data_IF_515912816993
#
_entry.id   IF_515912816993
#
_cell.length_a   1.000
_cell.length_b   1.000
_cell.length_c   1.000
_cell.angle_alpha   90.00
_cell.angle_beta   90.00
_cell.angle_gamma   90.00
#
_symmetry.space_group_name_H-M   'P 1'
#
loop_
_entity.id
_entity.type
_entity.pdbx_description
1 polymer ?
#
# COMPACT_ATOMS: atom_id res chain seq x y z
N UNK A 1 5.24 0.15 -10.28
CA UNK A 1 4.59 -0.84 -11.60
C UNK A 1 3.36 -0.18 -12.47
N UNK A 2 2.36 0.02 -11.25
CA UNK A 2 1.02 0.74 -11.45
C UNK A 2 1.69 2.22 -11.29
N UNK A 3 2.23 2.57 -9.86
CA UNK A 3 3.25 3.90 -9.90
C UNK A 3 3.67 4.84 -11.02
N UNK A 4 4.79 3.82 -11.60
CA UNK A 4 5.61 4.22 -13.08
C UNK A 4 4.33 4.34 -13.83
N UNK A 5 3.42 3.90 -14.22
CA UNK A 5 2.38 4.30 -15.19
C UNK A 5 1.37 5.12 -15.30
N UNK A 6 0.86 5.76 -13.56
CA UNK A 6 0.17 6.67 -13.45
C UNK A 6 0.78 7.73 -13.21
N UNK A 7 2.32 7.90 -13.00
CA UNK A 7 2.92 8.94 -12.91
C UNK A 7 3.41 9.24 -14.18
N UNK A 8 3.29 8.78 -15.12
CA UNK A 8 4.07 9.21 -16.54
C UNK A 8 3.92 9.87 -17.33
N UNK A 9 2.55 10.57 -17.22
CA UNK A 9 1.70 11.69 -17.97
C UNK A 9 1.81 12.49 -16.92
N UNK A 10 1.53 12.82 -16.11
CA UNK A 10 1.69 13.76 -15.16
C UNK A 10 2.64 14.75 -14.98
N UNK A 11 2.18 16.02 -14.95
CA UNK A 11 3.39 17.00 -14.40
C UNK A 11 4.04 17.09 -13.05
N UNK A 12 5.08 16.93 -13.05
CA UNK A 12 6.12 16.15 -12.06
C UNK A 12 5.98 17.16 -10.38
N UNK A 13 5.31 18.56 -10.56
CA UNK A 13 5.06 19.56 -9.82
C UNK A 13 3.85 19.05 -8.86
N UNK A 14 2.93 18.27 -9.28
CA UNK A 14 1.53 18.79 -8.62
C UNK A 14 1.75 16.99 -7.93
N UNK A 15 3.12 16.39 -8.08
CA UNK A 15 2.93 14.85 -6.94
C UNK A 15 3.61 14.51 -6.66
N UNK A 16 4.14 13.53 -5.33
CA UNK A 16 5.19 13.21 -4.91
C UNK A 16 4.80 11.37 -4.51
N UNK A 17 6.22 10.99 -4.83
CA UNK A 17 6.20 9.34 -4.70
C UNK A 17 6.89 8.85 -3.37
N UNK A 18 6.05 8.31 -2.60
CA UNK A 18 6.63 8.42 -1.45
C UNK A 18 7.10 6.90 -1.05
N UNK A 19 8.16 6.11 -0.90
CA UNK A 19 8.87 5.22 -0.64
C UNK A 19 8.63 4.63 0.80
N UNK A 20 7.85 3.73 1.54
CA UNK A 20 7.68 3.15 2.55
C UNK A 20 8.89 2.30 3.29
N UNK A 21 9.96 2.41 3.66
CA UNK A 21 10.89 1.24 3.98
C UNK A 21 10.27 1.34 5.57
N UNK A 22 11.20 0.56 6.09
CA UNK A 22 11.04 -0.09 7.86
C UNK A 22 11.68 1.41 8.59
N UNK A 23 10.94 1.76 9.52
CA UNK A 23 11.21 2.79 10.53
C UNK A 23 12.58 3.23 11.04
N UNK A 24 12.85 4.60 10.86
CA UNK A 24 13.90 4.79 11.63
C UNK A 24 13.89 5.24 13.07
N UNK A 25 15.61 5.54 13.74
CA UNK A 25 15.40 5.21 15.34
C UNK A 25 14.39 6.65 15.84
N UNK A 26 14.36 7.70 14.92
CA UNK A 26 13.55 8.93 15.19
C UNK A 26 12.18 8.73 15.40
N UNK A 27 11.16 7.64 14.06
CA UNK A 27 10.02 7.46 14.02
C UNK A 27 9.46 6.40 14.63
N UNK A 28 10.19 5.34 15.27
CA UNK A 28 9.94 4.53 16.29
C UNK A 28 9.90 5.16 17.74
N UNK A 29 10.11 6.35 18.06
CA UNK A 29 10.03 7.71 19.16
C UNK A 29 9.01 8.09 18.96
N UNK A 30 8.17 8.09 17.84
CA UNK A 30 6.81 8.76 17.55
C UNK A 30 5.71 7.88 17.86
N UNK A 31 4.44 8.26 17.45
CA UNK A 31 3.01 7.08 17.20
C UNK A 31 3.42 6.87 15.81
N UNK A 32 3.64 5.47 15.44
CA UNK A 32 3.80 4.98 14.38
C UNK A 32 3.04 6.00 12.43
N UNK A 33 1.90 6.55 12.99
CA UNK A 33 1.11 7.12 12.19
C UNK A 33 1.66 8.35 11.81
N UNK A 34 3.23 9.62 12.82
CA UNK A 34 3.29 10.56 12.87
C UNK A 34 4.11 10.64 11.24
N UNK A 35 5.41 9.59 11.39
CA UNK A 35 5.72 9.69 9.50
C UNK A 35 4.76 9.69 8.86
N UNK A 36 3.56 9.41 8.30
CA UNK A 36 2.73 9.28 7.34
C UNK A 36 2.68 10.80 7.19
N UNK A 37 1.52 11.24 8.69
CA UNK A 37 1.17 12.66 8.94
C UNK A 37 2.14 13.89 8.05
N UNK A 38 3.32 13.23 8.25
CA UNK A 38 4.46 14.65 7.76
C UNK A 38 4.49 14.61 5.85
N UNK A 39 3.69 13.52 5.33
CA UNK A 39 4.24 13.29 3.85
C UNK A 39 2.75 13.43 3.14
N UNK A 40 1.67 13.80 3.89
CA UNK A 40 0.58 14.42 3.53
C UNK A 40 0.62 15.38 2.53
N UNK A 41 -0.03 15.48 1.06
CA UNK A 41 0.21 16.69 0.21
C UNK A 41 -0.33 17.81 0.32
N UNK A 42 0.53 19.32 0.20
CA UNK A 42 -0.46 20.29 0.09
C UNK A 42 -1.58 20.19 -0.79
N UNK A 43 -2.97 21.11 -0.28
CA UNK A 43 -4.14 20.83 -1.42
C UNK A 43 -3.27 21.17 -2.77
N UNK A 44 -4.68 20.60 -3.38
CA UNK A 44 -4.09 20.71 -4.57
C UNK A 44 -3.04 19.68 -5.33
N UNK A 45 -2.41 18.57 -4.34
CA UNK A 45 -1.01 18.18 -4.79
C UNK A 45 -1.57 15.96 -4.55
N UNK A 46 -1.01 15.61 -5.02
CA UNK A 46 -1.03 14.28 -5.04
C UNK A 46 0.06 13.40 -4.28
N UNK A 47 -0.33 12.69 -3.62
CA UNK A 47 1.13 11.73 -2.50
C UNK A 47 0.59 10.65 -2.80
N UNK A 48 2.07 9.70 -3.61
CA UNK A 48 1.36 8.24 -4.34
C UNK A 48 2.65 7.37 -3.53
N UNK A 49 1.75 6.92 -2.42
CA UNK A 49 2.62 5.40 -1.26
C UNK A 49 3.09 4.46 -1.75
N UNK A 50 4.32 4.24 -1.91
CA UNK A 50 4.29 2.62 -2.02
C UNK A 50 5.24 2.32 -0.97
N UNK A 51 3.81 1.21 -0.43
CA UNK A 51 3.37 0.79 0.61
C UNK A 51 3.19 1.72 1.76
N UNK A 52 2.20 1.90 3.18
CA UNK A 52 2.04 2.90 3.53
C UNK A 52 1.43 2.23 5.09
N UNK A 53 0.91 2.94 5.99
CA UNK A 53 0.69 2.84 7.05
C UNK A 53 -0.14 1.36 7.77
N UNK A 54 -0.72 0.70 6.43
CA UNK A 54 -1.10 -0.45 6.19
C UNK A 54 0.24 -1.45 6.81
N UNK A 55 1.52 -1.12 6.89
CA UNK A 55 2.56 -2.18 7.05
C UNK A 55 2.59 -2.36 9.16
N UNK A 56 1.79 -1.68 9.80
CA UNK A 56 1.37 -2.35 10.85
C UNK A 56 0.64 -3.21 11.61
N UNK A 57 0.06 -3.85 10.34
CA UNK A 57 -1.53 -4.84 10.46
C UNK A 57 -0.96 -5.91 9.26
N UNK A 58 -0.17 -5.56 8.07
CA UNK A 58 0.73 -6.35 7.56
C UNK A 58 1.39 -7.29 7.93
N UNK A 59 2.85 -6.36 7.44
CA UNK A 59 4.21 -7.25 7.52
C UNK A 59 4.87 -6.93 9.01
N UNK A 60 4.10 -5.88 9.55
CA UNK A 60 4.80 -5.90 11.35
C UNK A 60 4.37 -6.97 11.82
N UNK A 61 2.84 -7.11 11.59
CA UNK A 61 2.02 -8.28 12.70
C UNK A 61 2.41 -9.47 11.95
N UNK A 62 3.02 -9.96 10.84
CA UNK A 62 3.13 -11.37 10.36
C UNK A 62 4.81 -11.32 10.55
N UNK A 63 5.70 -10.30 11.07
CA UNK A 63 7.37 -10.76 10.92
C UNK A 63 7.34 -10.41 12.67
N UNK A 64 6.40 -10.00 13.04
CA UNK A 64 6.30 -9.79 14.86
C UNK A 64 7.05 -8.27 15.34
N UNK A 65 7.41 -7.50 14.39
CA UNK A 65 7.45 -6.12 14.66
C UNK A 65 6.79 -5.74 15.42
N UNK A 66 5.75 -5.79 15.63
CA UNK A 66 5.00 -5.05 16.74
C UNK A 66 4.57 -5.92 17.55
N UNK A 67 3.46 -5.52 18.58
CA UNK A 67 3.01 -6.61 19.69
C UNK A 67 1.19 -6.71 19.54
N UNK A 68 0.91 -7.52 19.82
CA UNK A 68 -0.52 -7.85 19.40
C UNK A 68 -1.56 -6.98 19.71
N UNK A 69 -0.92 -6.19 20.55
CA UNK A 69 -2.43 -4.94 20.89
C UNK A 69 -1.76 -3.83 20.23
N UNK A 70 -1.04 -3.62 19.98
CA UNK A 70 -0.72 -2.36 18.98
C UNK A 70 -1.06 -2.58 17.23
N UNK A 71 -0.99 -4.22 16.92
CA UNK A 71 -1.90 -3.97 15.80
C UNK A 71 -3.25 -4.24 15.72
N UNK A 72 -3.42 -4.69 16.65
CA UNK A 72 -5.15 -4.58 16.99
C UNK A 72 -5.83 -3.43 17.45
N UNK A 73 -5.02 -2.63 17.89
CA UNK A 73 -5.43 -0.61 18.19
C UNK A 73 -5.26 -0.38 16.80
N UNK A 74 -3.92 -0.42 15.95
CA UNK A 74 -3.91 0.65 15.32
C UNK A 74 -5.17 0.10 13.67
N UNK A 75 -6.08 -1.15 13.86
CA UNK A 75 -6.70 -0.79 12.88
C UNK A 75 -8.20 0.53 13.64
N UNK A 76 -8.25 0.96 14.64
CA UNK A 76 -9.19 1.94 14.85
C UNK A 76 -8.42 3.25 14.30
N UNK A 77 -6.83 3.29 14.78
CA UNK A 77 -6.05 4.32 14.64
C UNK A 77 -5.85 4.60 13.31
N UNK A 78 -6.17 3.60 12.35
CA UNK A 78 -6.07 3.75 10.76
C UNK A 78 -7.10 4.60 10.06
N UNK A 79 -8.57 4.01 10.73
CA UNK A 79 -9.85 4.24 10.11
C UNK A 79 -10.21 5.86 10.57
N UNK A 80 -10.12 6.36 11.77
CA UNK A 80 -10.08 7.36 12.62
C UNK A 80 -8.90 8.75 11.19
N UNK A 81 -7.64 8.19 11.47
CA UNK A 81 -6.80 9.22 10.31
C UNK A 81 -7.41 9.27 9.14
N UNK A 82 -7.85 8.00 8.29
CA UNK A 82 -8.32 8.19 7.10
C UNK A 82 -10.02 9.04 7.06
N UNK A 83 -10.73 8.90 7.96
CA UNK A 83 -12.07 10.01 8.60
C UNK A 83 -10.96 11.25 8.39
N UNK A 84 -10.74 11.75 9.14
CA UNK A 84 -10.30 12.99 9.29
C UNK A 84 -9.46 13.42 7.77
N UNK A 85 -8.75 12.59 7.45
CA UNK A 85 -8.21 12.76 5.70
C UNK A 85 -9.18 13.07 4.84
N UNK A 86 -10.65 12.29 4.94
CA UNK A 86 -12.04 12.15 4.05
C UNK A 86 -12.50 13.71 4.27
N UNK A 87 -12.97 13.80 5.97
CA UNK A 87 -13.45 15.04 6.38
C UNK A 87 -13.14 16.58 6.08
N UNK A 88 -11.64 16.44 5.98
CA UNK A 88 -11.02 17.55 5.24
C UNK A 88 -10.90 17.97 4.29
N UNK A 89 -11.16 16.70 3.03
CA UNK A 89 -11.86 16.88 1.56
C UNK A 89 -10.69 16.18 1.02
N UNK A 90 -9.76 14.84 1.31
CA UNK A 90 -8.73 14.40 0.90
C UNK A 90 -9.30 13.23 -0.10
N UNK A 91 -8.86 13.22 -1.11
CA UNK A 91 -9.26 12.07 -2.04
C UNK A 91 -8.75 11.22 -2.05
N UNK A 92 -9.12 10.45 -1.02
CA UNK A 92 -8.15 8.60 -0.50
C UNK A 92 -8.61 7.52 -1.53
N UNK A 93 -7.78 7.11 -1.92
CA UNK A 93 -7.63 5.67 -3.13
C UNK A 93 -6.91 4.83 -2.47
N UNK A 94 -7.29 3.43 -2.07
CA UNK A 94 -6.72 2.50 -1.63
C UNK A 94 -6.64 1.47 -2.53
N UNK A 95 -5.70 0.57 -1.99
CA UNK A 95 -5.13 -0.58 -3.77
C UNK A 95 -4.50 -1.27 -3.20
N UNK A 96 -5.56 -2.63 -3.09
CA UNK A 96 -4.58 -4.05 -2.73
C UNK A 96 -4.72 -4.98 -3.99
N UNK A 97 -3.42 -5.30 -4.63
CA UNK A 97 -2.75 -6.11 -5.33
C UNK A 97 -2.55 -7.31 -5.49
N UNK A 98 -4.06 -7.84 -5.58
CA UNK A 98 -4.33 -9.68 -5.45
C UNK A 98 -3.80 -10.14 -6.76
N UNK A 99 -2.03 -11.22 -6.42
CA UNK A 99 -1.73 -12.09 -7.53
C UNK A 99 -2.08 -13.19 -6.68
N UNK A 100 -2.19 -14.22 -7.27
CA UNK A 100 -2.39 -16.03 -7.20
C UNK A 100 -0.92 -16.46 -6.70
N UNK A 101 -0.55 -17.67 -6.06
CA UNK A 101 0.64 -18.11 -5.60
C UNK A 101 1.88 -18.39 -6.26
N UNK A 102 0.60 -18.95 -7.56
CA UNK A 102 1.60 -19.35 -8.49
C UNK A 102 2.42 -18.42 -9.44
N UNK A 103 1.60 -17.36 -9.47
CA UNK A 103 1.70 -16.28 -10.38
C UNK A 103 2.83 -15.38 -9.47
N UNK A 104 2.82 -15.26 -8.33
CA UNK A 104 4.00 -14.72 -7.57
C UNK A 104 5.32 -15.62 -7.77
N UNK A 105 5.13 -16.76 -7.64
CA UNK A 105 5.84 -18.10 -7.47
C UNK A 105 7.17 -17.37 -8.99
N UNK A 106 5.87 -17.65 -9.63
CA UNK A 106 6.71 -17.56 -11.53
C UNK A 106 7.32 -16.11 -11.71
N UNK A 107 6.77 -15.17 -11.17
CA UNK A 107 7.48 -14.05 -11.15
C UNK A 107 8.57 -13.96 -10.55
N UNK A 108 8.61 -14.01 -9.44
CA UNK A 108 10.17 -14.64 -8.96
C UNK A 108 11.17 -15.25 -9.47
N UNK A 109 11.00 -16.54 -9.81
CA UNK A 109 11.92 -17.34 -10.51
C UNK A 109 12.16 -16.22 -11.99
N UNK A 110 11.20 -15.97 -12.49
CA UNK A 110 11.60 -14.93 -14.03
C UNK A 110 12.30 -13.50 -13.43
N UNK A 111 12.35 -12.99 -12.25
CA UNK A 111 13.22 -12.11 -11.80
C UNK A 111 14.54 -12.34 -11.64
N UNK A 112 14.61 -13.83 -10.92
CA UNK A 112 16.38 -14.56 -10.37
C UNK A 112 16.80 -14.55 -11.94
N UNK A 113 16.16 -15.41 -12.69
CA UNK A 113 17.02 -15.36 -14.14
C UNK A 113 17.03 -14.19 -14.86
N UNK A 114 16.81 -12.32 -14.28
CA UNK A 114 16.67 -11.59 -15.34
C UNK A 114 17.92 -10.73 -14.40
N UNK A 115 18.98 -10.05 -15.40
CA UNK A 115 20.59 -9.26 -15.05
C UNK A 115 19.92 -7.84 -14.42
N UNK A 116 19.13 -7.59 -14.88
CA UNK A 116 18.18 -6.21 -14.73
C UNK A 116 17.44 -6.04 -13.60
N UNK A 117 17.07 -7.27 -13.21
CA UNK A 117 15.83 -7.21 -12.36
C UNK A 117 16.11 -8.52 -11.05
N UNK A 118 17.13 -8.67 -10.69
CA UNK A 118 17.48 -9.99 -9.63
C UNK A 118 17.70 -9.28 -8.30
N UNK A 119 18.43 -7.76 -8.91
CA UNK A 119 18.32 -6.72 -7.25
C UNK A 119 17.17 -6.64 -6.69
N UNK A 120 15.99 -6.80 -7.29
CA UNK A 120 14.63 -6.43 -6.88
C UNK A 120 13.80 -8.10 -5.99
N UNK A 121 15.06 -9.08 -5.93
CA UNK A 121 14.84 -10.05 -4.85
C UNK A 121 15.46 -10.59 -3.97
N UNK A 122 14.69 -10.38 -2.70
CA UNK A 122 15.71 -10.72 -1.32
C UNK A 122 15.36 -12.15 -0.91
N UNK A 123 16.36 -12.41 0.49
CA UNK A 123 15.90 -13.47 0.81
C UNK A 123 14.24 -13.56 1.84
N UNK A 124 14.32 -12.41 2.22
CA UNK A 124 12.97 -11.62 2.66
C UNK A 124 12.03 -12.13 1.76
N UNK A 125 11.94 -11.69 0.36
CA UNK A 125 10.49 -12.63 -0.45
C UNK A 125 10.03 -13.58 -0.20
N UNK A 126 10.96 -14.52 0.23
CA UNK A 126 11.33 -15.98 0.17
C UNK A 126 10.50 -16.39 1.23
N UNK A 127 11.01 -16.06 2.15
CA UNK A 127 10.42 -16.20 3.82
C UNK A 127 8.61 -15.66 3.49
N UNK A 128 8.62 -14.02 2.89
CA UNK A 128 7.12 -13.67 2.99
C UNK A 128 6.47 -15.14 2.26
N UNK A 129 7.01 -15.71 1.48
CA UNK A 129 5.90 -16.51 0.39
C UNK A 129 6.01 -18.03 1.33
N UNK A 130 7.04 -18.33 2.51
CA UNK A 130 6.43 -19.55 3.16
C UNK A 130 5.28 -19.37 4.15
N UNK A 131 5.11 -17.68 4.38
CA UNK A 131 4.12 -17.64 5.39
C UNK A 131 3.08 -17.04 4.55
N UNK A 132 2.80 -17.25 3.63
CA UNK A 132 1.15 -17.25 2.53
C UNK A 132 0.12 -17.12 3.33
N UNK A 133 0.17 -18.12 4.23
CA UNK A 133 -1.17 -18.27 4.18
C UNK A 133 -1.76 -17.37 5.90
N UNK A 134 -0.55 -16.75 6.69
CA UNK A 134 -0.32 -15.83 7.78
C UNK A 134 -0.32 -14.45 7.10
N UNK A 135 -0.45 -14.61 5.61
CA UNK A 135 -0.69 -13.30 5.28
C UNK A 135 -1.76 -12.56 4.76
N UNK A 136 -2.21 -13.84 3.94
CA UNK A 136 -3.53 -14.26 3.30
C UNK A 136 -4.55 -13.67 4.68
N UNK A 137 -4.61 -14.13 5.82
CA UNK A 137 -5.47 -13.84 7.46
C UNK A 137 -5.46 -12.73 7.23
N UNK A 138 -3.80 -12.14 7.47
CA UNK A 138 -3.67 -10.53 7.65
C UNK A 138 -3.98 -9.77 6.61
N UNK A 139 -4.13 -9.80 5.62
CA UNK A 139 -5.11 -9.22 4.28
C UNK A 139 -6.61 -9.20 4.38
N UNK A 140 -6.74 -10.46 4.75
CA UNK A 140 -8.40 -10.05 4.75
C UNK A 140 -8.70 -9.38 5.86
N UNK A 141 -8.43 -9.86 7.18
CA UNK A 141 -8.42 -8.75 7.89
C UNK A 141 -8.57 -7.43 8.06
N UNK A 142 -7.35 -6.68 7.06
CA UNK A 142 -7.31 -5.63 6.88
C UNK A 142 -8.04 -5.22 6.21
N UNK A 143 -8.44 -5.54 5.12
CA UNK A 143 -9.52 -5.27 4.03
C UNK A 143 -11.00 -5.28 5.30
N UNK A 144 -11.45 -6.48 5.18
CA UNK A 144 -12.25 -6.27 6.05
C UNK A 144 -12.96 -5.17 7.06
N UNK A 145 -11.69 -4.90 8.19
CA UNK A 145 -11.70 -3.81 9.15
C UNK A 145 -11.29 -2.04 8.80
N UNK A 146 -11.05 -2.44 7.56
CA UNK A 146 -10.52 -0.64 7.19
C UNK A 146 -11.11 -0.29 6.04
N UNK A 147 -11.89 -0.85 4.94
CA UNK A 147 -12.91 -0.43 4.37
C UNK A 147 -13.88 0.17 4.71
N UNK A 148 -14.19 1.64 4.59
CA UNK A 148 -15.21 2.46 5.03
C UNK A 148 -15.83 2.83 3.93
N UNK A 149 -17.02 3.65 4.22
CA UNK A 149 -17.48 4.42 3.10
C UNK A 149 -16.71 5.69 2.47
N UNK A 150 -15.57 6.37 3.46
CA UNK A 150 -15.24 7.22 3.04
C UNK A 150 -13.85 6.74 2.63
N UNK A 151 -13.41 5.87 3.08
CA UNK A 151 -12.14 5.47 2.41
C UNK A 151 -12.47 3.16 2.02
N UNK A 152 -12.83 3.43 1.04
CA UNK A 152 -13.21 2.14 0.78
C UNK A 152 -11.70 1.32 -0.18
N UNK A 153 -11.60 -0.49 -0.16
CA UNK A 153 -10.34 -0.23 -0.75
C UNK A 153 -10.80 -1.15 -2.24
N UNK A 154 -9.78 -0.70 -3.23
CA UNK A 154 -10.04 -1.54 -4.30
C UNK A 154 -9.40 -2.98 -4.74
N UNK A 155 -9.36 -3.77 -4.70
CA UNK A 155 -9.08 -4.87 -4.91
C UNK A 155 -8.59 -4.66 -6.44
N UNK A 156 -7.45 -5.31 -7.02
CA UNK A 156 -7.06 -5.24 -8.70
C UNK A 156 -6.33 -6.32 -8.45
N UNK A 157 -6.91 -7.46 -9.55
CA UNK A 157 -6.43 -8.49 -9.89
C UNK A 157 -5.18 -8.26 -10.99
N UNK A 158 -4.31 -8.76 -9.96
CA UNK A 158 -2.97 -8.51 -10.40
C UNK A 158 -2.21 -9.49 -11.39
N UNK A 159 -2.47 -10.40 -11.81
CA UNK A 159 -2.17 -11.59 -12.51
C UNK A 159 -1.78 -10.85 -13.84
N UNK A 160 -2.88 -10.47 -14.38
CA UNK A 160 -2.24 -9.48 -15.33
C UNK A 160 -1.99 -8.23 -14.94
N UNK A 161 -0.05 -7.97 -15.42
CA UNK A 161 0.07 -6.75 -14.98
C UNK A 161 -0.26 -5.46 -16.02
N UNK A 162 -1.11 -5.54 -16.80
CA UNK A 162 -1.13 -4.33 -17.94
C UNK A 162 -2.85 -4.43 -17.76
N UNK A 163 -4.05 -5.19 -17.20
CA UNK A 163 -5.26 -4.95 -17.00
C UNK A 163 -4.87 -4.07 -15.28
N UNK A 164 -4.15 -4.93 -14.57
CA UNK A 164 -4.18 -3.94 -12.93
C UNK A 164 -4.02 -2.02 -13.10
N UNK A 165 -2.43 -2.17 -14.36
CA UNK A 165 -1.85 -0.52 -14.33
C UNK A 165 -3.54 0.08 -15.03
N UNK A 166 -4.40 -0.91 -16.00
CA UNK A 166 -5.58 -0.29 -16.52
C UNK A 166 -6.96 0.44 -15.67
N UNK A 167 -7.16 -1.10 -15.03
CA UNK A 167 -7.89 -0.87 -13.41
C UNK A 167 -7.36 0.18 -12.27
N UNK A 168 -6.30 0.60 -12.24
CA UNK A 168 -5.96 1.54 -11.17
C UNK A 168 -5.88 3.06 -12.03
N UNK A 169 -5.30 3.00 -12.96
CA UNK A 169 -5.70 4.50 -13.80
C UNK A 169 -7.40 4.71 -13.61
N UNK A 170 -8.20 3.99 -14.03
CA UNK A 170 -9.30 3.94 -14.07
C UNK A 170 -10.11 4.72 -12.85
N UNK A 171 -9.42 3.34 -11.64
CA UNK A 171 -10.16 3.95 -10.18
C UNK A 171 -9.68 5.44 -10.00
N UNK A 172 -8.37 6.05 -10.09
CA UNK A 172 -7.71 7.15 -9.41
C UNK A 172 -8.77 7.96 -10.47
N UNK A 173 -8.59 8.28 -11.64
CA UNK A 173 -10.10 8.79 -12.41
C UNK A 173 -10.86 9.22 -12.07
N UNK A 174 -11.87 8.55 -12.04
CA UNK A 174 -13.11 8.29 -11.42
C UNK A 174 -13.29 8.79 -9.95
N UNK A 175 -12.30 8.48 -9.24
CA UNK A 175 -12.13 8.70 -7.80
C UNK A 175 -12.27 10.83 -7.80
N UNK A 176 -11.52 11.19 -8.66
CA UNK A 176 -11.06 12.62 -8.39
C UNK A 176 -12.28 13.39 -9.40
N UNK A 177 -13.10 12.19 -10.65
CA UNK A 177 -13.86 13.26 -11.10
C UNK A 177 -15.23 13.34 -9.90
N UNK A 178 -15.21 12.20 -9.28
CA UNK A 178 -16.43 12.22 -8.48
C UNK A 178 -16.80 13.38 -7.11
N UNK A 179 -15.31 14.04 -6.87
CA UNK A 179 -15.00 14.82 -6.11
C UNK A 179 -14.96 16.27 -6.87
N UNK A 180 -14.98 16.50 -8.05
CA UNK A 180 -15.22 17.95 -8.84
C UNK A 180 -16.16 18.04 -8.76
#
# INVERSE_FOLDING_TARGET
GNIKRLTQHMDPRGYEVIPIAAPNDIEKRHHYLWRFWQEMPKAGHIAIFDRSWYGRVLVERVEGFCTPEEYKRAYREINEMEEHLANYGTVLVKFWLQIDKEEQLRRFTERKNSPFKSWKLTDEDWRNREKWDIYQDAVEEMLFRTSSPHARWTIVESNSKYYARLKALKTVIGAIEAKL
#
